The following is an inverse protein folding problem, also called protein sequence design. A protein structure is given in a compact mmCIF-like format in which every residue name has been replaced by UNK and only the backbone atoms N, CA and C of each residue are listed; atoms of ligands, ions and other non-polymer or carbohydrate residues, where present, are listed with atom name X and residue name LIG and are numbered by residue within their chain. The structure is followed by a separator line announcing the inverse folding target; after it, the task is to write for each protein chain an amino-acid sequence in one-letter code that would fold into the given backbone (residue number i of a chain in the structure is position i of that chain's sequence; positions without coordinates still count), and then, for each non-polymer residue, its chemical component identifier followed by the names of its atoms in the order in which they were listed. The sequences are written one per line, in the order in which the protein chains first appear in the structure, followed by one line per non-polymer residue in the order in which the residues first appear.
data_IF_869957752286
#
_entry.id   IF_869957752286
#
_cell.length_a   1.000
_cell.length_b   1.000
_cell.length_c   1.000
_cell.angle_alpha   90.00
_cell.angle_beta   90.00
_cell.angle_gamma   90.00
#
_symmetry.space_group_name_H-M   'P 1'
#
loop_
_entity.id
_entity.type
_entity.pdbx_description
1 polymer ?
#
# COMPACT_ATOMS: atom_id res chain seq x y z
N UNK A 1 27.08 -27.42 -63.36
CA UNK A 1 27.51 -27.58 -62.12
C UNK A 1 27.47 -26.69 -61.01
N UNK A 2 26.92 -27.71 -60.10
CA UNK A 2 26.65 -27.75 -58.79
C UNK A 2 27.21 -27.04 -58.09
N UNK A 3 27.18 -26.10 -57.03
CA UNK A 3 27.42 -25.45 -56.21
C UNK A 3 26.58 -25.36 -54.57
N UNK A 4 26.58 -26.15 -53.57
CA UNK A 4 25.80 -26.85 -52.01
C UNK A 4 25.83 -25.86 -51.35
N UNK A 5 25.00 -25.18 -50.71
CA UNK A 5 24.93 -23.99 -49.75
C UNK A 5 25.06 -24.80 -48.27
N UNK A 6 25.55 -24.80 -47.57
CA UNK A 6 25.85 -25.31 -46.44
C UNK A 6 24.93 -24.51 -45.32
N UNK A 7 23.63 -25.39 -45.23
CA UNK A 7 22.80 -24.65 -43.96
C UNK A 7 23.83 -25.34 -42.32
N UNK A 8 23.77 -23.77 -41.94
CA UNK A 8 24.71 -23.84 -40.70
C UNK A 8 23.47 -23.43 -39.60
N UNK A 9 22.87 -24.80 -39.20
CA UNK A 9 21.68 -25.08 -38.15
C UNK A 9 22.44 -24.03 -36.95
N UNK A 10 22.18 -23.05 -36.39
CA UNK A 10 22.59 -22.70 -35.02
C UNK A 10 21.81 -23.41 -34.17
N UNK A 11 22.08 -24.28 -33.04
CA UNK A 11 21.62 -24.83 -32.10
C UNK A 11 21.34 -23.89 -31.13
N UNK A 12 20.70 -23.20 -30.12
CA UNK A 12 20.42 -22.58 -29.06
C UNK A 12 21.17 -22.60 -28.12
N UNK A 13 21.86 -21.26 -27.62
CA UNK A 13 21.96 -20.98 -26.63
C UNK A 13 21.35 -19.76 -25.43
N UNK A 14 19.97 -20.22 -25.23
CA UNK A 14 19.13 -18.29 -24.94
C UNK A 14 19.42 -18.98 -23.30
N UNK A 15 19.48 -20.06 -22.53
CA UNK A 15 19.40 -20.16 -21.02
C UNK A 15 20.37 -19.56 -20.35
N UNK A 16 21.90 -19.75 -20.74
CA UNK A 16 22.62 -19.46 -20.29
C UNK A 16 23.31 -18.01 -20.02
N UNK A 17 22.75 -17.29 -21.19
CA UNK A 17 22.63 -16.09 -21.41
C UNK A 17 22.05 -14.56 -20.72
N UNK A 18 20.74 -15.74 -20.45
CA UNK A 18 19.59 -14.83 -19.88
C UNK A 18 19.73 -15.26 -17.73
N UNK A 19 20.50 -15.46 -17.67
CA UNK A 19 20.82 -15.91 -16.00
C UNK A 19 22.13 -15.41 -15.94
N UNK A 20 22.72 -15.23 -16.87
CA UNK A 20 24.30 -14.61 -16.75
C UNK A 20 24.06 -12.46 -16.86
N UNK A 21 23.27 -12.38 -17.64
CA UNK A 21 22.72 -11.04 -17.47
C UNK A 21 21.93 -10.77 -16.24
N UNK A 22 20.97 -11.41 -16.07
CA UNK A 22 20.09 -11.27 -15.05
C UNK A 22 20.89 -11.25 -13.42
N UNK A 23 22.31 -12.06 -13.38
CA UNK A 23 22.82 -12.21 -12.28
C UNK A 23 24.14 -10.65 -12.52
N UNK A 24 24.32 -10.03 -13.21
CA UNK A 24 25.19 -8.93 -13.98
C UNK A 24 24.37 -7.68 -13.42
N UNK A 25 23.09 -7.72 -14.27
CA UNK A 25 21.95 -6.90 -13.62
C UNK A 25 21.97 -6.58 -11.78
N UNK A 26 21.68 -8.12 -11.64
CA UNK A 26 21.56 -8.06 -9.64
C UNK A 26 22.82 -7.33 -8.94
N UNK A 27 23.82 -7.70 -9.65
CA UNK A 27 25.23 -7.07 -9.27
C UNK A 27 25.18 -5.96 -9.33
N UNK A 28 24.77 -5.05 -10.42
CA UNK A 28 25.36 -3.31 -10.89
C UNK A 28 24.18 -2.79 -9.75
N UNK A 29 23.02 -3.35 -9.35
CA UNK A 29 22.05 -3.00 -8.45
C UNK A 29 22.56 -2.82 -7.26
N UNK A 30 23.10 -4.11 -6.84
CA UNK A 30 23.65 -4.21 -5.87
C UNK A 30 24.64 -3.21 -5.33
N UNK A 31 25.54 -3.31 -6.04
CA UNK A 31 26.27 -2.53 -6.30
C UNK A 31 26.48 -0.59 -6.25
N UNK A 32 25.03 -0.61 -7.00
CA UNK A 32 24.54 1.25 -6.95
C UNK A 32 24.07 1.35 -5.58
N UNK A 33 24.98 2.64 -5.12
CA UNK A 33 24.38 3.46 -3.76
C UNK A 33 23.26 3.74 -3.60
N UNK A 34 22.57 3.83 -4.85
CA UNK A 34 21.18 5.00 -4.73
C UNK A 34 20.11 3.97 -4.84
N UNK A 35 20.15 2.53 -5.12
CA UNK A 35 19.68 1.19 -4.55
C UNK A 35 19.45 0.67 -3.33
N UNK A 36 20.56 1.43 -2.48
CA UNK A 36 20.58 0.79 -1.21
C UNK A 36 20.36 1.88 -0.27
N UNK A 37 20.51 3.12 -0.73
CA UNK A 37 19.59 4.52 -0.15
C UNK A 37 18.21 4.12 -0.55
N UNK A 38 17.34 4.08 -1.66
CA UNK A 38 16.36 3.72 -1.60
C UNK A 38 15.26 3.06 -0.99
N UNK A 39 16.54 1.24 -0.42
CA UNK A 39 15.95 0.33 0.16
C UNK A 39 15.43 1.34 2.00
N UNK A 40 16.53 1.99 2.59
CA UNK A 40 16.92 2.34 3.62
C UNK A 40 15.90 3.28 3.70
N UNK A 41 15.53 4.37 2.84
CA UNK A 41 14.31 5.44 2.67
C UNK A 41 13.33 4.63 2.83
N UNK A 42 13.05 3.27 1.95
CA UNK A 42 11.88 2.65 1.86
C UNK A 42 11.45 2.35 3.77
N UNK A 43 12.32 1.42 4.21
CA UNK A 43 12.35 1.56 5.77
C UNK A 43 11.98 2.50 7.09
N UNK A 44 12.76 3.77 6.42
CA UNK A 44 12.25 4.76 7.25
C UNK A 44 10.63 5.15 6.85
N UNK A 45 10.30 4.90 5.13
CA UNK A 45 8.55 5.28 5.27
C UNK A 45 8.23 4.15 5.70
N UNK A 46 8.28 2.90 5.61
CA UNK A 46 7.10 1.58 5.79
C UNK A 46 7.10 1.72 7.81
N UNK A 47 8.12 2.40 8.21
CA UNK A 47 7.85 1.83 9.98
C UNK A 47 7.10 2.88 10.15
N UNK A 48 6.74 4.06 10.46
CA UNK A 48 5.42 4.86 11.29
C UNK A 48 3.76 4.06 10.62
N UNK A 49 3.84 4.06 9.87
CA UNK A 49 2.46 3.70 9.44
C UNK A 49 1.86 2.34 10.53
N UNK A 50 2.52 1.45 10.64
CA UNK A 50 1.66 0.58 11.59
C UNK A 50 1.74 1.00 13.06
N UNK A 51 3.15 1.89 13.12
CA UNK A 51 2.69 2.35 14.49
C UNK A 51 1.71 3.31 14.78
N UNK A 52 1.11 4.27 14.27
CA UNK A 52 -0.19 5.09 13.80
C UNK A 52 -1.45 4.54 14.13
N UNK A 53 -1.31 3.11 13.15
CA UNK A 53 -2.75 2.35 13.25
C UNK A 53 -2.47 0.87 13.42
N UNK A 54 -2.38 -0.24 13.37
CA UNK A 54 -2.69 -1.27 13.81
C UNK A 54 -1.87 -1.26 15.02
N UNK A 55 -0.35 -1.24 15.14
CA UNK A 55 0.15 -1.52 16.65
C UNK A 55 -0.38 -0.12 17.73
N UNK A 56 -0.84 0.85 17.05
CA UNK A 56 -1.57 1.77 18.12
C UNK A 56 -2.97 1.62 18.24
N UNK A 57 -3.55 0.33 17.86
CA UNK A 57 -4.82 0.35 17.97
C UNK A 57 -4.53 -0.84 19.04
N UNK A 58 -3.60 -1.86 19.18
CA UNK A 58 -3.54 -3.08 19.80
C UNK A 58 -3.34 -2.40 20.76
N UNK A 59 -2.38 -1.40 21.12
CA UNK A 59 -1.90 -0.80 22.13
C UNK A 59 -3.03 -0.11 23.03
N UNK A 60 -3.94 0.93 22.15
CA UNK A 60 -5.25 1.56 22.85
C UNK A 60 -6.23 0.15 23.61
N UNK A 61 -6.33 -0.92 22.94
CA UNK A 61 -7.48 -1.43 23.36
C UNK A 61 -6.62 -2.67 24.41
N UNK A 62 -5.20 -2.99 24.54
CA UNK A 62 -5.47 -2.89 25.99
C UNK A 62 -4.90 -2.06 27.11
N UNK A 63 -4.84 -0.56 27.05
CA UNK A 63 -4.95 0.15 27.74
C UNK A 63 -6.65 0.37 28.02
N UNK A 64 -7.22 -0.30 27.58
CA UNK A 64 -8.94 -0.52 28.00
C UNK A 64 -9.82 0.94 27.22
N UNK A 65 -9.29 1.59 26.36
CA UNK A 65 -9.82 2.32 25.06
C UNK A 65 -10.89 1.71 24.35
N UNK A 66 -11.92 2.50 24.38
CA UNK A 66 -12.81 2.12 23.94
C UNK A 66 -12.81 2.17 22.41
N UNK A 67 -14.04 1.27 21.39
CA UNK A 67 -13.67 0.55 20.13
C UNK A 67 -14.23 1.80 19.48
N UNK A 68 -15.06 2.79 19.61
CA UNK A 68 -16.12 3.97 18.93
C UNK A 68 -14.23 4.91 18.95
N UNK A 69 -13.44 4.92 19.84
CA UNK A 69 -12.63 6.09 20.00
C UNK A 69 -11.40 5.43 19.18
N UNK A 70 -10.80 3.95 18.85
CA UNK A 70 -9.88 3.83 17.96
C UNK A 70 -10.67 3.47 16.37
N UNK A 71 -11.72 3.30 16.45
CA UNK A 71 -12.13 3.41 14.79
C UNK A 71 -11.99 4.75 14.54
N UNK A 72 -12.31 6.09 15.52
CA UNK A 72 -12.60 7.28 14.88
C UNK A 72 -10.67 7.56 14.95
N UNK A 73 -9.42 6.96 15.55
CA UNK A 73 -8.77 7.19 15.41
C UNK A 73 -8.04 6.93 13.76
N UNK A 74 -8.99 5.75 13.36
CA UNK A 74 -8.23 5.51 12.02
C UNK A 74 -8.56 6.59 10.95
N UNK A 75 -9.41 7.86 11.07
CA UNK A 75 -8.89 9.22 10.69
C UNK A 75 -7.44 9.72 10.11
N UNK A 76 -6.42 9.48 11.38
CA UNK A 76 -5.30 9.60 10.91
C UNK A 76 -4.52 9.49 9.92
N UNK A 77 -5.09 8.16 9.63
CA UNK A 77 -4.97 8.00 7.70
C UNK A 77 -5.20 8.81 6.63
N UNK A 78 -5.98 9.89 6.98
CA UNK A 78 -6.12 10.43 6.06
C UNK A 78 -5.14 11.57 5.58
N UNK A 79 -4.64 11.71 6.34
CA UNK A 79 -3.22 12.70 6.07
C UNK A 79 -2.14 11.82 4.97
N UNK A 80 -1.99 10.58 5.01
CA UNK A 80 -1.52 9.81 3.80
C UNK A 80 -2.45 9.95 2.64
N UNK A 81 -3.51 9.79 2.87
CA UNK A 81 -4.40 10.44 1.36
C UNK A 81 -4.50 11.66 1.03
N UNK A 82 -4.51 12.58 2.20
CA UNK A 82 -4.41 14.12 1.87
C UNK A 82 -3.44 15.11 1.75
N UNK A 83 -2.29 13.91 1.52
CA UNK A 83 -0.59 14.23 1.28
C UNK A 83 -0.34 15.29 -0.38
N UNK A 84 -1.20 14.94 -0.76
CA UNK A 84 -1.56 15.92 -2.06
C UNK A 84 -1.76 17.46 -1.99
N UNK A 85 -2.24 17.67 -1.32
CA UNK A 85 -2.82 19.22 -0.73
C UNK A 85 -1.50 20.01 -0.28
N UNK A 86 -0.52 19.55 0.48
CA UNK A 86 0.66 19.72 0.63
C UNK A 86 1.76 19.72 -0.57
N UNK A 87 1.83 18.48 -0.54
CA UNK A 87 3.06 18.19 -1.91
C UNK A 87 3.61 19.62 -2.88
N UNK A 88 3.04 20.55 -3.10
CA UNK A 88 3.27 21.67 -4.31
C UNK A 88 4.02 22.67 -3.38
N UNK A 89 3.70 22.81 -1.64
CA UNK A 89 4.33 23.33 -0.77
C UNK A 89 5.87 23.26 -0.62
N UNK A 90 6.27 21.42 -0.41
CA UNK A 90 7.30 20.66 -0.05
C UNK A 90 7.86 21.28 -1.25
N UNK A 91 7.61 21.34 -2.41
CA UNK A 91 8.54 20.98 -3.58
C UNK A 91 8.96 22.02 -3.70
N UNK A 92 8.01 23.46 -3.42
CA UNK A 92 9.24 24.42 -3.93
C UNK A 92 9.51 25.18 -2.59
N UNK A 93 9.05 25.03 -1.06
CA UNK A 93 9.93 25.78 -0.19
C UNK A 93 11.12 24.81 0.14
N UNK A 94 12.18 26.09 0.33
CA UNK A 94 13.77 25.70 0.96
C UNK A 94 13.30 26.10 2.69
N UNK A 95 13.93 25.10 2.95
CA UNK A 95 14.19 25.33 4.39
C UNK A 95 15.66 26.34 4.79
N UNK A 96 15.38 27.21 5.43
CA UNK A 96 16.31 28.34 5.38
C UNK A 96 17.28 27.41 6.02
N UNK A 97 19.06 27.58 6.13
CA UNK A 97 19.89 26.91 6.26
C UNK A 97 20.03 25.41 6.02
N UNK A 98 19.14 24.80 6.29
CA UNK A 98 18.91 23.20 5.81
C UNK A 98 19.27 22.86 4.35
N UNK A 99 18.50 23.53 3.59
CA UNK A 99 18.72 22.83 2.08
C UNK A 99 19.79 23.73 1.30
N UNK A 100 20.51 24.75 2.43
CA UNK A 100 22.03 25.20 1.06
C UNK A 100 22.40 24.09 1.62
N UNK A 101 22.71 24.01 3.14
CA UNK A 101 23.94 22.90 3.40
C UNK A 101 23.95 20.96 2.86
N UNK A 102 22.58 20.74 3.07
CA UNK A 102 22.05 19.78 2.22
C UNK A 102 21.15 19.56 1.24
N UNK A 103 20.73 20.07 0.03
CA UNK A 103 19.92 20.25 -0.47
C UNK A 103 18.36 20.39 -0.45
N UNK A 104 17.37 20.87 -0.48
CA UNK A 104 16.17 20.99 -0.71
C UNK A 104 15.40 19.64 -0.45
N UNK A 105 15.63 18.68 -1.25
CA UNK A 105 14.82 17.14 -1.10
C UNK A 105 15.63 16.61 0.39
N UNK A 106 16.65 16.43 0.56
CA UNK A 106 17.22 15.86 2.01
C UNK A 106 16.91 16.90 2.63
N UNK A 107 16.84 18.21 3.41
CA UNK A 107 16.52 18.89 3.88
C UNK A 107 15.42 18.19 4.63
N UNK A 108 14.22 18.44 4.13
CA UNK A 108 12.93 17.61 4.11
C UNK A 108 12.64 16.31 4.39
N UNK A 109 13.34 15.83 3.91
CA UNK A 109 13.29 14.02 4.20
C UNK A 109 14.11 14.06 6.05
N UNK A 110 15.18 15.18 6.18
CA UNK A 110 15.81 15.14 7.64
C UNK A 110 15.01 15.62 8.31
N UNK A 111 14.15 16.61 8.11
CA UNK A 111 12.90 17.54 8.99
C UNK A 111 11.99 16.41 9.29
N UNK A 112 11.46 15.50 8.04
CA UNK A 112 10.65 15.06 8.32
C UNK A 112 10.67 13.64 9.22
N UNK A 113 11.67 13.10 9.07
CA UNK A 113 12.27 11.82 9.98
C UNK A 113 12.60 12.08 10.82
N UNK A 114 13.14 13.60 11.81
CA UNK A 114 13.64 13.95 12.99
C UNK A 114 11.96 14.28 13.40
N UNK A 115 10.82 14.87 12.93
CA UNK A 115 9.50 15.00 13.26
C UNK A 115 8.93 13.17 13.73
N UNK A 116 9.06 12.21 12.78
CA UNK A 116 8.87 10.95 13.33
C UNK A 116 9.40 10.56 14.66
N UNK A 117 10.57 10.45 14.51
CA UNK A 117 11.36 10.03 15.75
C UNK A 117 11.17 11.11 17.02
N UNK A 118 10.99 12.00 16.99
CA UNK A 118 10.50 13.44 18.24
C UNK A 118 9.28 12.30 18.32
N UNK A 119 8.00 12.47 17.43
CA UNK A 119 6.53 11.90 18.31
C UNK A 119 6.81 10.61 18.51
N UNK A 120 7.29 9.64 17.92
CA UNK A 120 7.79 8.29 18.75
C UNK A 120 8.39 8.21 20.14
N UNK A 121 9.30 9.35 20.42
CA UNK A 121 9.87 9.37 21.53
C UNK A 121 8.87 9.88 22.85
N UNK A 122 7.92 11.14 22.05
CA UNK A 122 6.94 11.61 22.16
C UNK A 122 5.95 10.79 23.22
N UNK A 123 5.16 10.26 21.82
CA UNK A 123 4.47 9.02 22.19
C UNK A 123 4.80 7.52 22.99
N UNK A 124 6.04 7.49 23.28
CA UNK A 124 6.58 6.45 24.15
C UNK A 124 6.54 6.61 25.69
N UNK A 125 6.22 8.15 26.00
CA UNK A 125 6.21 8.88 27.34
C UNK A 125 4.86 9.15 27.82
N UNK A 126 4.38 9.07 26.91
CA UNK A 126 2.32 8.99 27.12
C UNK A 126 1.99 7.48 27.61
N UNK A 127 0.70 7.95 28.60
CA UNK A 127 -0.32 6.32 28.55
C UNK A 127 -1.49 7.03 27.79
N UNK A 128 -1.87 6.27 26.97
CA UNK A 128 -3.40 6.17 26.35
C UNK A 128 -4.38 6.32 27.58
N UNK A 129 -4.09 5.61 28.19
CA UNK A 129 -5.47 5.63 29.40
C UNK A 129 -5.84 7.02 30.34
N UNK A 130 -4.57 7.47 30.43
CA UNK A 130 -4.96 8.94 31.38
C UNK A 130 -4.47 9.77 30.33
N UNK A 131 -4.42 9.63 28.92
CA UNK A 131 -4.27 11.35 28.37
C UNK A 131 -4.20 10.81 26.92
N UNK A 132 -5.35 10.17 26.46
CA UNK A 132 -5.57 10.04 25.15
C UNK A 132 -5.89 10.94 23.85
N UNK A 133 -5.92 12.18 24.48
CA UNK A 133 -5.81 13.55 23.36
C UNK A 133 -4.50 13.42 23.13
N UNK A 134 -3.54 13.41 24.24
CA UNK A 134 -1.66 13.58 24.09
C UNK A 134 -0.88 12.29 22.71
N UNK A 135 -1.73 11.44 23.15
CA UNK A 135 -1.91 9.88 22.03
C UNK A 135 -1.89 10.42 20.80
N UNK A 136 -3.35 11.12 20.75
CA UNK A 136 -4.10 11.35 19.51
C UNK A 136 -2.90 12.69 18.54
N UNK A 137 -2.32 13.34 19.58
CA UNK A 137 -1.33 14.97 19.05
C UNK A 137 -0.07 13.80 18.71
N UNK A 138 0.56 13.08 19.27
CA UNK A 138 1.20 12.68 18.83
C UNK A 138 1.30 11.68 17.86
N UNK A 139 0.19 10.60 16.87
CA UNK A 139 -0.52 10.14 16.12
C UNK A 139 -0.31 11.30 14.61
N UNK A 140 -1.38 12.08 15.07
CA UNK A 140 -1.23 13.20 14.06
C UNK A 140 0.31 13.65 13.57
N UNK A 141 1.15 14.52 14.74
CA UNK A 141 2.43 14.46 14.10
C UNK A 141 2.75 13.33 13.15
N UNK A 142 3.02 11.94 13.91
CA UNK A 142 3.71 11.28 13.49
C UNK A 142 3.22 11.26 11.71
N UNK A 143 1.49 10.73 11.82
CA UNK A 143 1.34 10.62 10.33
C UNK A 143 1.95 11.72 9.33
N UNK A 144 1.26 13.40 9.56
CA UNK A 144 1.71 14.27 8.86
C UNK A 144 3.02 14.43 8.06
N UNK A 145 3.80 13.72 9.31
CA UNK A 145 5.82 13.99 9.16
C UNK A 145 5.63 13.00 8.36
N UNK A 146 5.40 11.64 8.38
CA UNK A 146 5.39 10.24 7.30
C UNK A 146 5.09 10.97 5.88
N UNK A 147 3.83 11.50 6.20
CA UNK A 147 2.92 11.55 4.59
C UNK A 147 3.94 12.74 4.18
N UNK A 148 4.64 13.38 4.57
CA UNK A 148 5.82 14.70 4.55
C UNK A 148 6.90 13.84 3.68
N UNK A 149 7.38 12.51 4.51
CA UNK A 149 8.40 11.83 4.11
C UNK A 149 8.43 11.26 3.15
N UNK A 150 7.13 10.36 2.46
CA UNK A 150 6.94 9.88 1.54
C UNK A 150 6.75 10.59 0.14
N UNK A 151 6.18 11.97 0.33
CA UNK A 151 6.37 13.30 -0.89
C UNK A 151 7.90 13.15 -0.96
N UNK A 152 8.88 13.27 -0.23
CA UNK A 152 10.27 13.71 -0.66
C UNK A 152 11.15 12.83 -1.49
N UNK A 153 10.55 11.43 -0.47
CA UNK A 153 11.51 10.26 -1.17
C UNK A 153 11.35 9.97 -2.66
N UNK A 154 9.70 9.90 -2.80
CA UNK A 154 9.29 9.76 -4.03
C UNK A 154 9.87 11.44 -4.77
N UNK A 155 9.68 12.07 -4.33
CA UNK A 155 10.55 13.43 -5.39
C UNK A 155 12.06 13.01 -5.34
N UNK A 156 12.91 12.50 -4.64
CA UNK A 156 14.61 12.37 -4.61
C UNK A 156 15.08 11.53 -5.64
N UNK A 157 13.77 10.17 -5.47
CA UNK A 157 13.68 8.70 -6.35
C UNK A 157 13.63 9.65 -7.71
N UNK A 158 12.76 9.97 -8.18
CA UNK A 158 12.51 10.91 -9.71
C UNK A 158 13.71 11.53 -9.90
N UNK A 159 13.66 12.48 -9.06
CA UNK A 159 15.45 13.77 -9.38
C UNK A 159 16.53 12.58 -9.75
N UNK A 160 17.11 11.45 -9.04
CA UNK A 160 18.45 11.09 -8.96
C UNK A 160 18.38 9.91 -9.56
N UNK A 161 17.39 9.07 -10.66
CA UNK A 161 17.75 7.94 -11.88
C UNK A 161 16.98 8.43 -12.89
N UNK A 162 17.21 8.04 -14.42
CA UNK A 162 17.13 7.98 -15.31
C UNK A 162 15.68 6.87 -15.39
N UNK A 163 14.46 7.01 -15.85
CA UNK A 163 13.78 6.44 -15.94
C UNK A 163 13.27 4.94 -16.21
N UNK A 164 14.54 4.36 -17.22
CA UNK A 164 15.10 2.82 -16.82
C UNK A 164 15.17 2.36 -15.57
N UNK A 165 15.89 2.95 -14.67
CA UNK A 165 16.18 2.65 -13.19
C UNK A 165 15.07 2.87 -12.40
N UNK A 166 14.31 3.47 -12.67
CA UNK A 166 12.73 3.64 -12.02
C UNK A 166 11.91 2.87 -10.95
N UNK A 167 11.75 1.51 -11.99
CA UNK A 167 11.56 -0.03 -11.56
C UNK A 167 12.47 -0.40 -10.62
N UNK A 168 13.15 -0.31 -10.45
CA UNK A 168 14.12 -1.18 -9.50
C UNK A 168 14.45 -0.25 -8.17
N UNK A 169 14.94 1.31 -8.23
CA UNK A 169 14.48 1.88 -7.35
C UNK A 169 13.26 1.42 -6.20
N UNK A 170 12.26 1.59 -7.24
CA UNK A 170 11.09 1.31 -6.18
C UNK A 170 10.75 -0.01 -5.78
N UNK A 171 11.32 -0.75 -6.09
CA UNK A 171 11.93 -2.62 -5.75
C UNK A 171 12.35 -2.34 -4.63
N UNK A 172 13.48 -1.74 -4.53
CA UNK A 172 14.06 -1.15 -3.39
C UNK A 172 13.78 -0.68 -2.22
N UNK A 173 12.78 0.59 -2.59
CA UNK A 173 12.20 0.89 -1.85
C UNK A 173 10.94 0.00 -1.23
N UNK A 174 10.36 -0.82 -1.75
CA UNK A 174 9.34 -1.75 -0.94
C UNK A 174 9.71 -2.91 -0.53
N UNK A 175 10.85 -3.38 -0.92
CA UNK A 175 11.58 -4.27 0.07
C UNK A 175 11.57 -3.81 1.45
N UNK A 176 12.30 -2.49 1.42
CA UNK A 176 12.86 -1.68 2.46
C UNK A 176 11.44 -1.49 3.17
N UNK A 177 10.57 -1.06 2.91
CA UNK A 177 9.18 -0.65 3.51
C UNK A 177 8.64 -1.71 4.07
N UNK A 178 8.69 -3.38 3.22
CA UNK A 178 8.34 -4.24 3.80
C UNK A 178 9.15 -4.80 5.14
N UNK A 179 10.23 -4.52 5.07
CA UNK A 179 10.87 -4.67 6.19
C UNK A 179 10.58 -3.99 7.77
N UNK A 180 10.73 -2.60 7.54
CA UNK A 180 10.14 -2.21 8.59
C UNK A 180 8.50 -2.39 8.50
N UNK A 181 7.62 -2.69 8.22
CA UNK A 181 6.15 -3.52 8.46
C UNK A 181 6.24 -4.69 9.42
N UNK A 182 7.57 -5.03 9.01
CA UNK A 182 7.42 -6.23 10.15
C UNK A 182 8.12 -5.94 11.45
N UNK A 183 9.37 -5.03 11.23
CA UNK A 183 9.22 -4.46 12.30
C UNK A 183 8.48 -3.43 13.48
N UNK A 184 7.97 -2.78 12.78
CA UNK A 184 6.65 -1.83 13.47
C UNK A 184 5.56 -2.67 13.82
N UNK A 185 5.18 -3.88 12.98
CA UNK A 185 3.75 -4.85 13.49
C UNK A 185 4.55 -5.51 14.01
N UNK A 186 5.44 -6.57 13.79
CA UNK A 186 5.95 -7.84 15.07
C UNK A 186 6.45 -7.57 15.68
N UNK A 187 7.95 -6.70 15.68
CA UNK A 187 9.28 -6.25 16.46
C UNK A 187 8.26 -5.18 17.93
N UNK A 188 7.48 -4.38 16.91
CA UNK A 188 7.31 -3.45 18.19
C UNK A 188 5.93 -4.69 19.30
N UNK A 189 5.55 -5.09 18.68
CA UNK A 189 4.67 -6.18 20.07
C UNK A 189 5.23 -7.23 20.40
N UNK A 190 5.99 -7.43 19.74
CA UNK A 190 7.50 -8.29 20.66
C UNK A 190 8.03 -7.42 21.99
N UNK A 191 8.31 -6.53 21.83
CA UNK A 191 8.97 -5.23 22.26
C UNK A 191 7.92 -5.01 23.38
N UNK A 192 6.88 -4.95 23.41
CA UNK A 192 5.51 -4.57 24.22
C UNK A 192 5.31 -5.38 25.22
N UNK A 193 5.19 -7.08 24.66
CA UNK A 193 5.18 -7.93 25.24
C UNK A 193 6.17 -8.52 26.52
N UNK A 194 7.22 -8.12 26.23
CA UNK A 194 8.35 -8.52 26.79
C UNK A 194 8.49 -7.17 27.95
N UNK A 195 8.60 -6.07 27.31
CA UNK A 195 8.99 -4.87 28.35
C UNK A 195 7.73 -3.69 28.05
N UNK A 196 6.93 -3.75 27.76
CA UNK A 196 5.63 -2.59 27.77
C UNK A 196 5.47 -1.69 26.72
N UNK A 197 4.80 -1.12 26.39
CA UNK A 197 4.54 -0.21 25.08
C UNK A 197 5.66 0.99 25.16
N UNK A 198 5.89 1.53 26.31
CA UNK A 198 6.90 2.45 26.10
C UNK A 198 8.41 2.10 25.49
N UNK A 199 9.04 1.07 26.14
CA UNK A 199 10.41 0.41 25.25
C UNK A 199 10.00 0.35 23.99
N UNK A 200 8.65 -0.44 23.61
CA UNK A 200 8.34 -0.69 22.03
C UNK A 200 8.52 0.79 21.49
N UNK A 201 7.78 1.60 21.66
CA UNK A 201 7.47 2.81 20.73
C UNK A 201 9.02 3.59 20.75
N UNK A 202 9.79 3.30 21.92
CA UNK A 202 11.54 4.15 22.12
C UNK A 202 12.21 3.43 20.89
N UNK A 203 12.02 2.15 21.04
CA UNK A 203 13.02 1.10 20.34
C UNK A 203 12.66 1.22 18.95
N UNK A 204 11.49 1.80 18.18
CA UNK A 204 10.93 2.06 16.89
C UNK A 204 11.29 3.31 16.17
N UNK A 205 11.44 4.41 17.39
CA UNK A 205 12.21 5.51 17.43
C UNK A 205 13.38 5.52 16.91
N UNK A 206 14.48 4.61 18.33
CA UNK A 206 15.94 4.25 17.22
C UNK A 206 16.17 3.90 15.77
N UNK A 207 14.90 3.02 15.70
CA UNK A 207 15.51 2.46 14.37
C UNK A 207 15.11 3.42 13.49
N UNK A 208 14.72 4.54 13.84
CA UNK A 208 14.59 5.91 12.45
C UNK A 208 15.72 6.65 12.43
N UNK A 209 16.78 6.38 13.64
CA UNK A 209 17.94 6.64 13.56
C UNK A 209 18.51 5.92 11.81
N UNK A 210 18.05 4.56 11.36
CA UNK A 210 18.61 3.77 9.95
C UNK A 210 18.49 5.23 9.19
N UNK A 211 16.65 5.44 9.14
CA UNK A 211 16.34 6.14 7.80
C UNK A 211 17.31 7.64 8.05
N UNK A 212 17.43 8.16 9.14
CA UNK A 212 18.15 9.30 9.23
C UNK A 212 19.70 9.21 8.68
N UNK A 213 20.38 7.92 9.23
CA UNK A 213 21.76 7.61 8.33
C UNK A 213 21.68 7.56 6.91
N UNK A 214 20.66 6.95 6.54
CA UNK A 214 20.40 6.72 4.92
C UNK A 214 20.40 8.10 4.33
N UNK A 215 19.59 9.25 4.64
CA UNK A 215 19.40 10.77 4.55
C UNK A 215 20.61 11.45 4.28
N UNK A 216 21.44 11.08 5.12
CA UNK A 216 22.19 11.74 5.23
C UNK A 216 23.74 11.37 3.93
N UNK A 217 23.76 9.96 3.90
CA UNK A 217 24.14 9.26 3.30
C UNK A 217 23.91 9.58 1.23
N UNK A 218 22.55 9.71 1.50
CA UNK A 218 22.27 9.85 0.22
C UNK A 218 22.59 11.09 -0.87
N UNK A 219 23.05 10.59 -2.05
CA UNK A 219 23.43 11.68 -2.83
C UNK A 219 23.17 12.90 -2.92
N UNK A 220 23.38 14.37 -2.82
CA UNK A 220 22.78 15.13 -3.35
C UNK A 220 22.42 15.33 -4.66
N UNK A 221 20.79 15.79 -4.72
CA UNK A 221 20.04 15.55 -6.18
C UNK A 221 19.98 17.29 -6.63
N UNK A 222 20.15 17.28 -7.72
CA UNK A 222 19.19 18.75 -8.32
C UNK A 222 17.80 18.68 -8.67
N UNK A 223 17.10 19.16 -7.58
CA UNK A 223 15.66 19.00 -7.94
C UNK A 223 15.24 19.98 -9.22
N UNK A 224 14.55 18.68 -9.81
CA UNK A 224 13.79 19.21 -10.90
C UNK A 224 13.64 20.99 -10.68
N UNK A 225 13.52 21.77 -11.53
CA UNK A 225 12.77 23.59 -11.47
C UNK A 225 11.35 23.06 -11.56
N UNK A 226 10.17 22.75 -11.10
CA UNK A 226 9.32 23.11 -11.25
C UNK A 226 8.48 23.28 -12.71
N UNK A 227 9.32 24.59 -13.52
CA UNK A 227 8.98 24.99 -14.82
C UNK A 227 8.17 26.33 -14.42
N UNK A 228 7.89 26.91 -15.48
CA UNK A 228 7.30 28.46 -15.39
C UNK A 228 5.80 28.18 -14.44
N UNK A 229 5.46 28.48 -13.80
CA UNK A 229 4.05 29.13 -12.80
C UNK A 229 2.76 28.91 -13.58
N UNK A 230 2.74 27.59 -14.66
CA UNK A 230 1.21 27.75 -14.82
C UNK A 230 0.07 28.15 -13.64
N UNK A 231 -0.78 28.94 -14.15
CA UNK A 231 -1.52 28.99 -12.84
C UNK A 231 -2.12 28.26 -12.22
N UNK A 232 -2.38 27.56 -10.81
CA UNK A 232 -3.04 26.47 -10.47
C UNK A 232 -4.23 26.16 -10.70
N UNK A 233 -5.06 26.64 -11.36
CA UNK A 233 -6.04 26.02 -11.99
C UNK A 233 -5.88 25.04 -13.50
N UNK A 234 -5.05 25.79 -14.62
CA UNK A 234 -4.07 25.11 -15.21
C UNK A 234 -3.29 23.66 -14.71
N UNK A 235 -2.78 23.90 -13.71
CA UNK A 235 -1.93 22.51 -13.32
C UNK A 235 -3.05 21.34 -12.76
N UNK A 236 -4.20 21.84 -11.92
CA UNK A 236 -4.92 20.76 -11.61
C UNK A 236 -6.45 20.87 -12.79
N UNK A 237 -6.55 21.32 -13.90
CA UNK A 237 -7.05 20.40 -14.88
C UNK A 237 -6.31 19.82 -15.37
N UNK A 238 -4.86 19.74 -15.85
CA UNK A 238 -3.89 18.89 -16.62
C UNK A 238 -3.60 17.76 -15.63
N UNK A 239 -3.88 17.77 -14.44
CA UNK A 239 -3.47 16.89 -13.29
C UNK A 239 -4.90 16.02 -13.07
N UNK A 240 -5.79 16.45 -13.21
CA UNK A 240 -7.09 16.00 -12.92
C UNK A 240 -8.35 15.96 -13.89
N UNK A 241 -8.24 16.63 -14.20
CA UNK A 241 -9.52 17.28 -14.83
C UNK A 241 -9.62 16.52 -16.71
N UNK A 242 -8.61 16.66 -17.45
CA UNK A 242 -8.33 16.06 -18.69
C UNK A 242 -7.94 14.47 -18.20
N UNK A 243 -7.03 13.74 -17.54
CA UNK A 243 -7.50 12.23 -17.02
C UNK A 243 -8.76 11.62 -16.88
N UNK A 244 -9.36 12.30 -16.55
CA UNK A 244 -10.77 12.19 -16.16
C UNK A 244 -11.84 12.47 -17.21
N UNK A 245 -11.31 13.00 -17.70
CA UNK A 245 -12.07 13.42 -19.46
C UNK A 245 -11.93 12.33 -20.20
N UNK A 246 -10.96 12.03 -20.17
CA UNK A 246 -10.19 11.06 -21.35
C UNK A 246 -10.82 9.61 -20.48
N UNK A 247 -10.91 9.33 -19.82
CA UNK A 247 -11.49 7.82 -19.09
C UNK A 247 -13.32 7.93 -18.95
N UNK A 248 -13.65 9.04 -19.24
CA UNK A 248 -15.24 9.51 -18.95
C UNK A 248 -15.33 9.34 -20.55
N UNK A 249 -14.81 9.32 -21.58
CA UNK A 249 -15.13 9.66 -22.88
C UNK A 249 -14.28 8.76 -23.51
N UNK A 250 -13.95 7.25 -22.89
CA UNK A 250 -13.33 5.84 -23.24
C UNK A 250 -14.38 5.08 -22.98
N UNK A 251 -15.16 5.07 -21.94
CA UNK A 251 -15.62 4.20 -21.07
C UNK A 251 -17.64 4.50 -20.87
N UNK A 252 -17.73 5.95 -21.41
CA UNK A 252 -19.28 6.45 -21.48
C UNK A 252 -19.71 5.85 -20.33
N UNK A 253 -21.36 5.66 -20.40
CA UNK A 253 -21.80 5.27 -18.70
C UNK A 253 -21.57 4.24 -18.05
N UNK A 254 -20.49 3.10 -18.44
CA UNK A 254 -20.13 2.32 -17.53
C UNK A 254 -18.83 2.61 -16.91
N UNK A 255 -18.62 3.56 -16.72
CA UNK A 255 -17.18 4.47 -16.19
C UNK A 255 -18.29 4.26 -14.59
N UNK A 256 -19.50 4.55 -14.77
CA UNK A 256 -20.40 4.96 -13.13
C UNK A 256 -20.14 3.77 -12.41
N UNK A 257 -20.38 2.55 -13.17
CA UNK A 257 -20.38 1.01 -12.60
C UNK A 257 -18.65 0.56 -12.09
N UNK A 258 -18.27 1.36 -13.25
CA UNK A 258 -16.25 1.09 -12.58
C UNK A 258 -15.76 1.65 -11.53
N UNK A 259 -16.33 2.75 -11.51
CA UNK A 259 -15.82 3.63 -10.12
C UNK A 259 -16.91 2.97 -8.98
N UNK A 260 -18.11 2.92 -9.12
CA UNK A 260 -18.71 1.96 -7.86
C UNK A 260 -18.11 0.50 -7.63
N UNK A 261 -18.06 0.24 -8.89
CA UNK A 261 -17.24 -0.89 -8.21
C UNK A 261 -15.77 -0.99 -7.32
N UNK A 262 -14.62 0.00 -7.78
CA UNK A 262 -13.61 0.08 -7.36
C UNK A 262 -13.55 0.72 -6.13
N UNK A 263 -14.78 1.44 -5.76
CA UNK A 263 -14.73 1.98 -4.61
C UNK A 263 -15.51 0.93 -3.46
N UNK A 264 -15.75 0.07 -4.00
CA UNK A 264 -16.61 -1.02 -2.69
C UNK A 264 -15.66 -2.34 -2.78
N UNK A 265 -15.21 -2.55 -3.65
CA UNK A 265 -14.48 -3.59 -3.44
C UNK A 265 -13.83 -4.29 -2.55
N UNK A 266 -12.70 -2.94 -2.25
CA UNK A 266 -11.94 -3.14 -1.13
C UNK A 266 -12.80 -2.60 0.40
N UNK A 267 -13.60 -2.45 0.36
CA UNK A 267 -14.09 -1.66 1.62
C UNK A 267 -14.61 -2.70 2.20
N UNK A 268 -15.06 -3.92 2.21
CA UNK A 268 -14.98 -4.56 3.56
C UNK A 268 -14.08 -5.03 4.44
N UNK A 269 -12.83 -5.31 3.69
CA UNK A 269 -11.11 -5.73 4.05
C UNK A 269 -10.45 -4.42 4.96
N UNK A 270 -10.97 -3.44 4.41
CA UNK A 270 -10.31 -1.68 4.91
C UNK A 270 -11.27 -2.16 5.83
N UNK A 271 -12.33 -1.84 6.27
CA UNK A 271 -13.34 -1.66 7.62
C UNK A 271 -13.44 -2.73 8.69
N UNK A 272 -12.99 -4.29 7.95
CA UNK A 272 -12.85 -5.42 9.34
C UNK A 272 -11.35 -4.95 9.72
N UNK A 273 -10.45 -4.82 9.05
CA UNK A 273 -9.09 -4.54 9.15
C UNK A 273 -8.67 -3.73 10.51
N UNK A 274 -9.96 -2.84 10.59
CA UNK A 274 -9.39 -1.78 11.95
C UNK A 274 -9.82 -2.47 12.64
N UNK A 275 -10.61 -3.00 13.15
CA UNK A 275 -11.41 -4.14 14.15
C UNK A 275 -10.57 -5.19 14.64
N UNK A 276 -9.66 -5.59 13.38
CA UNK A 276 -9.23 -7.07 13.77
C UNK A 276 -8.20 -6.88 14.76
N UNK A 277 -7.20 -5.92 15.15
CA UNK A 277 -6.90 -5.97 16.50
C UNK A 277 -7.29 -6.09 17.85
N UNK A 278 -8.06 -5.06 17.82
CA UNK A 278 -9.18 -4.96 18.96
C UNK A 278 -9.71 -6.20 19.17
N UNK A 279 -10.47 -7.03 18.16
CA UNK A 279 -10.61 -8.23 18.78
C UNK A 279 -9.79 -8.93 19.30
N UNK A 280 -8.39 -9.36 18.76
CA UNK A 280 -7.64 -10.02 18.96
C UNK A 280 -7.44 -9.69 20.90
N UNK A 281 -7.17 -8.68 20.45
CA UNK A 281 -6.68 -8.51 21.86
C UNK A 281 -8.14 -8.51 23.30
N UNK A 282 -9.26 -8.54 22.72
CA UNK A 282 -10.57 -8.74 23.59
C UNK A 282 -10.78 -10.11 23.44
N UNK A 283 -10.29 -11.27 23.09
CA UNK A 283 -10.14 -12.84 22.97
C UNK A 283 -9.27 -13.32 23.53
N UNK A 284 -8.23 -11.94 24.09
CA UNK A 284 -7.41 -12.81 25.12
C UNK A 284 -6.13 -12.89 24.62
N UNK A 285 -5.62 -12.89 23.01
CA UNK A 285 -4.59 -13.12 22.34
C UNK A 285 -3.40 -12.71 22.84
N UNK A 286 -2.12 -12.91 23.21
CA UNK A 286 -1.22 -12.28 23.62
C UNK A 286 -0.21 -11.59 22.91
N UNK A 287 0.29 -10.34 22.90
CA UNK A 287 0.66 -9.49 21.83
C UNK A 287 2.08 -10.10 20.70
N UNK A 288 2.56 -11.27 21.85
CA UNK A 288 3.56 -12.31 20.96
C UNK A 288 2.58 -13.81 20.25
N UNK A 289 1.34 -13.65 20.19
CA UNK A 289 0.63 -14.53 19.40
C UNK A 289 0.21 -13.85 18.56
N UNK A 290 -0.04 -12.33 18.10
CA UNK A 290 -0.76 -11.75 17.26
C UNK A 290 0.68 -11.35 16.72
N UNK A 291 1.78 -11.14 16.94
CA UNK A 291 2.97 -10.86 16.51
C UNK A 291 2.95 -12.19 15.12
N UNK A 292 3.16 -13.11 15.76
CA UNK A 292 3.53 -14.21 15.63
C UNK A 292 2.59 -14.46 13.62
N UNK A 293 1.76 -14.64 14.44
CA UNK A 293 0.40 -15.38 13.47
C UNK A 293 0.54 -14.40 12.72
N UNK A 294 -0.59 -12.76 12.90
CA UNK A 294 -0.57 -12.10 11.88
C UNK A 294 0.11 -10.92 11.38
N UNK A 295 1.39 -10.80 11.83
CA UNK A 295 2.38 -9.65 11.65
C UNK A 295 3.42 -10.42 10.81
N UNK A 296 3.81 -11.67 11.22
CA UNK A 296 4.98 -12.53 10.63
C UNK A 296 4.29 -13.64 9.74
N UNK A 297 3.70 -14.53 10.24
CA UNK A 297 2.99 -16.01 9.35
C UNK A 297 2.00 -14.97 8.25
N UNK A 298 1.18 -14.31 8.32
CA UNK A 298 0.34 -13.65 7.72
C UNK A 298 0.73 -13.00 6.54
N UNK A 299 1.87 -12.47 6.97
CA UNK A 299 2.87 -11.40 5.79
C UNK A 299 2.82 -12.74 4.78
N UNK A 300 3.57 -14.05 4.57
CA UNK A 300 3.83 -15.13 3.81
C UNK A 300 2.66 -15.90 3.26
N UNK A 301 1.76 -15.51 3.85
CA UNK A 301 0.60 -16.46 3.35
C UNK A 301 -0.34 -15.42 2.36
N UNK A 302 0.03 -13.84 2.51
CA UNK A 302 -0.84 -12.42 1.53
C UNK A 302 0.38 -12.40 0.65
N UNK A 303 1.35 -12.95 0.52
CA UNK A 303 2.87 -13.71 -0.44
C UNK A 303 2.24 -14.56 -1.62
N UNK A 304 1.95 -15.17 -0.69
CA UNK A 304 1.36 -16.74 -1.67
C UNK A 304 -0.24 -16.16 -2.34
N UNK A 305 -1.04 -15.50 -1.74
CA UNK A 305 -2.37 -14.97 -2.60
C UNK A 305 -1.76 -13.92 -3.17
N UNK A 306 -1.15 -13.03 -3.09
CA UNK A 306 -0.71 -12.47 -4.83
C UNK A 306 -0.32 -13.17 -5.68
N UNK A 307 0.38 -13.98 -5.38
CA UNK A 307 1.13 -14.84 -6.82
C UNK A 307 0.12 -15.39 -6.88
N UNK A 308 -0.75 -16.11 -6.27
CA UNK A 308 -2.17 -17.03 -6.86
C UNK A 308 -3.10 -15.90 -7.53
N UNK A 309 -3.52 -14.80 -7.32
CA UNK A 309 -4.16 -13.77 -7.90
C UNK A 309 -3.38 -13.36 -9.33
N UNK A 310 -2.24 -12.98 -9.36
CA UNK A 310 -1.69 -13.07 -10.47
C UNK A 310 -1.60 -13.74 -11.60
N UNK A 311 -1.25 -15.13 -11.43
CA UNK A 311 -1.45 -16.76 -11.76
C UNK A 311 -3.39 -16.58 -12.14
N UNK A 312 -4.04 -16.72 -11.64
CA UNK A 312 -5.35 -16.43 -12.06
C UNK A 312 -5.56 -15.54 -12.97
N UNK A 313 -5.10 -14.05 -13.07
CA UNK A 313 -5.47 -12.83 -13.68
C UNK A 313 -4.78 -13.71 -15.24
N UNK A 314 -3.76 -13.99 -15.21
CA UNK A 314 -3.10 -14.59 -16.23
C UNK A 314 -3.61 -15.69 -17.16
N UNK A 315 -4.24 -16.92 -16.75
CA UNK A 315 -5.30 -17.73 -16.81
C UNK A 315 -6.34 -17.78 -16.96
N UNK A 316 -7.13 -17.46 -15.98
CA UNK A 316 -8.37 -17.35 -16.24
C UNK A 316 -9.50 -16.19 -16.50
N UNK A 317 -8.36 -15.07 -16.91
CA UNK A 317 -8.83 -13.49 -17.15
C UNK A 317 -9.20 -12.82 -16.22
N UNK A 318 -9.43 -11.31 -15.99
CA UNK A 318 -9.21 -10.29 -15.30
C UNK A 318 -10.19 -10.29 -14.69
N UNK A 319 -11.28 -10.65 -15.20
CA UNK A 319 -13.04 -10.26 -14.57
C UNK A 319 -13.34 -11.86 -13.66
N UNK A 320 -13.13 -13.05 -14.19
CA UNK A 320 -12.97 -14.14 -13.31
C UNK A 320 -12.19 -13.77 -12.25
N UNK A 321 -11.10 -13.38 -12.17
CA UNK A 321 -10.06 -13.01 -10.98
C UNK A 321 -10.28 -12.11 -10.21
N UNK A 322 -11.28 -10.84 -10.88
CA UNK A 322 -11.66 -10.27 -9.78
C UNK A 322 -12.95 -10.25 -9.32
N UNK A 323 -13.87 -11.43 -9.56
CA UNK A 323 -15.07 -11.75 -9.05
C UNK A 323 -14.64 -12.93 -7.93
N UNK A 324 -14.15 -13.99 -8.28
CA UNK A 324 -13.32 -14.98 -7.31
C UNK A 324 -12.59 -13.91 -5.96
N UNK A 325 -11.55 -13.60 -6.02
CA UNK A 325 -11.28 -12.26 -5.47
C UNK A 325 -12.10 -10.95 -4.08
N UNK A 326 -13.18 -10.77 -5.48
CA UNK A 326 -14.30 -10.03 -4.22
C UNK A 326 -14.93 -10.88 -3.65
N UNK A 327 -15.17 -12.04 -4.19
CA UNK A 327 -16.20 -13.06 -3.13
C UNK A 327 -15.14 -13.63 -1.93
N UNK A 328 -13.94 -14.61 -2.43
CA UNK A 328 -13.23 -14.72 -1.45
C UNK A 328 -12.83 -13.64 -0.32
N UNK A 329 -12.58 -12.86 -0.36
CA UNK A 329 -11.79 -11.41 0.52
C UNK A 329 -13.22 -10.94 1.00
N UNK A 330 -14.56 -10.61 0.79
CA UNK A 330 -15.33 -10.64 1.26
C UNK A 330 -16.02 -11.68 2.38
N UNK A 331 -15.82 -13.20 2.14
CA UNK A 331 -16.77 -14.43 2.55
C UNK A 331 -15.15 -14.12 3.73
N UNK A 332 -14.09 -14.34 3.37
CA UNK A 332 -12.73 -14.27 4.72
C UNK A 332 -13.46 -13.12 5.64
N UNK A 333 -14.32 -12.43 5.96
CA UNK A 333 -14.65 -12.17 6.79
C UNK A 333 -15.46 -12.69 7.75
N UNK A 334 -16.16 -14.11 7.50
CA UNK A 334 -16.80 -14.79 7.93
C UNK A 334 -15.96 -15.83 8.89
N UNK A 335 -14.66 -16.10 8.93
CA UNK A 335 -13.84 -16.69 9.97
C UNK A 335 -13.49 -15.66 11.08
N UNK A 336 -13.60 -14.59 10.99
CA UNK A 336 -13.39 -13.45 12.27
C UNK A 336 -14.80 -13.33 13.11
N UNK A 337 -15.70 -13.33 12.47
CA UNK A 337 -17.18 -13.62 13.04
C UNK A 337 -16.97 -14.97 14.04
N UNK A 338 -16.64 -16.37 13.31
CA UNK A 338 -16.47 -16.98 13.84
C UNK A 338 -15.46 -17.39 15.14
N UNK A 339 -14.28 -16.33 14.80
CA UNK A 339 -13.59 -16.73 15.88
C UNK A 339 -13.81 -15.65 17.02
N UNK A 340 -14.39 -14.68 16.99
CA UNK A 340 -15.20 -13.79 17.84
C UNK A 340 -15.98 -14.81 18.71
N UNK A 341 -17.32 -15.90 18.07
CA UNK A 341 -18.11 -16.53 18.65
C UNK A 341 -16.99 -17.57 19.49
N UNK A 342 -15.67 -18.23 19.26
CA UNK A 342 -15.47 -19.27 19.95
C UNK A 342 -14.07 -18.77 20.85
N UNK A 343 -14.18 -16.91 20.78
CA UNK A 343 -12.96 -17.00 21.78
C UNK A 343 -11.54 -17.24 21.57
N UNK A 344 -10.46 -17.65 22.75
CA UNK A 344 -9.23 -17.53 22.33
C UNK A 344 -8.92 -19.55 21.93
N UNK A 345 -9.18 -19.15 20.61
CA UNK A 345 -8.40 -20.23 19.82
C UNK A 345 -7.33 -20.23 18.88
N UNK A 346 -6.21 -20.39 19.48
CA UNK A 346 -5.13 -20.01 17.92
C UNK A 346 -4.79 -20.91 17.05
N UNK A 347 -5.20 -22.19 16.96
CA UNK A 347 -5.54 -22.83 15.30
C UNK A 347 -6.60 -21.99 14.71
N UNK A 348 -7.56 -21.61 15.18
CA UNK A 348 -9.06 -20.86 14.55
C UNK A 348 -8.13 -19.61 14.06
N UNK A 349 -7.26 -18.67 14.81
CA UNK A 349 -6.99 -17.60 14.87
C UNK A 349 -5.87 -17.75 13.54
N UNK A 350 -4.97 -18.68 13.21
CA UNK A 350 -3.96 -19.09 11.96
C UNK A 350 -5.00 -19.25 10.91
N UNK A 351 -6.01 -19.88 11.08
CA UNK A 351 -6.66 -20.58 9.79
C UNK A 351 -7.67 -19.06 9.33
N UNK A 352 -7.97 -17.87 10.25
CA UNK A 352 -8.97 -16.73 9.80
C UNK A 352 -7.58 -16.04 9.16
N UNK A 353 -6.54 -15.52 9.79
CA UNK A 353 -5.65 -15.13 9.27
C UNK A 353 -4.82 -15.92 7.79
N UNK A 354 -5.16 -16.54 7.84
CA UNK A 354 -4.56 -17.88 6.49
C UNK A 354 -5.75 -17.37 5.52
N UNK A 355 -6.80 -17.09 5.67
CA UNK A 355 -7.78 -17.51 4.37
C UNK A 355 -7.86 -15.82 4.20
N UNK A 356 -8.40 -15.01 5.67
CA UNK A 356 -8.47 -13.30 5.07
C UNK A 356 -7.17 -12.74 4.32
N UNK A 357 -5.61 -13.25 4.77
CA UNK A 357 -4.35 -12.49 4.14
C UNK A 357 -4.69 -13.00 2.68
N UNK A 358 -4.39 -14.63 2.64
CA UNK A 358 -4.97 -14.83 1.33
C UNK A 358 -5.58 -14.44 0.50
N UNK A 359 -6.91 -14.35 0.47
CA UNK A 359 -7.94 -13.65 -0.25
C UNK A 359 -7.62 -12.40 -0.22
N UNK A 360 -7.75 -11.36 0.80
CA UNK A 360 -7.30 -9.97 0.28
C UNK A 360 -5.98 -10.08 -0.20
N UNK A 361 -4.94 -10.93 -0.09
CA UNK A 361 -3.70 -10.07 -0.95
C UNK A 361 -4.32 -10.38 -2.59
N UNK A 362 -5.17 -11.73 -3.33
CA UNK A 362 -5.51 -12.28 -3.74
C UNK A 362 -6.25 -11.40 -4.69
N UNK A 363 -7.31 -10.50 -3.97
CA UNK A 363 -8.24 -9.94 -4.07
C UNK A 363 -7.88 -8.62 -4.83
N UNK A 364 -6.28 -8.21 -4.04
CA UNK A 364 -5.84 -6.74 -4.21
C UNK A 364 -4.91 -7.07 -5.45
N UNK A 365 -4.59 -8.06 -6.01
CA UNK A 365 -3.62 -8.28 -7.30
C UNK A 365 -4.81 -8.49 -8.28
N UNK A 366 -5.85 -8.71 -8.17
CA UNK A 366 -7.04 -9.11 -9.57
C UNK A 366 -7.67 -7.52 -9.46
N UNK A 367 -8.04 -6.64 -8.47
CA UNK A 367 -8.10 -5.10 -8.25
C UNK A 367 -6.90 -4.03 -9.28
N UNK A 368 -5.76 -3.99 -9.03
CA UNK A 368 -4.87 -3.33 -8.98
C UNK A 368 -4.87 -3.62 -10.67
N UNK A 369 -4.68 -5.13 -11.09
CA UNK A 369 -5.10 -5.37 -12.59
C UNK A 369 -5.66 -4.67 -13.51
N UNK A 370 -6.94 -5.00 -12.56
CA UNK A 370 -7.82 -4.26 -13.10
C UNK A 370 -8.01 -2.66 -13.70
N UNK A 371 -7.72 -2.05 -12.80
CA UNK A 371 -7.55 -0.82 -12.44
C UNK A 371 -6.14 -0.59 -13.67
N UNK A 372 -5.42 -0.79 -13.43
CA UNK A 372 -4.27 -0.72 -14.60
C UNK A 372 -4.55 -0.73 -16.01
N UNK A 373 -5.40 -2.08 -16.35
CA UNK A 373 -6.26 -2.05 -17.80
C UNK A 373 -6.82 -0.83 -18.52
N UNK A 374 -7.72 -0.08 -16.98
CA UNK A 374 -8.81 1.26 -17.85
C UNK A 374 -7.81 2.36 -18.04
N UNK A 375 -6.09 2.18 -17.61
CA UNK A 375 -5.68 3.53 -17.61
C UNK A 375 -5.26 3.69 -19.27
N UNK A 376 -4.96 4.93 -19.84
CA UNK A 376 -4.39 5.16 -20.68
C UNK A 376 -2.83 5.41 -21.00
N UNK A 377 -2.41 5.18 -22.41
CA UNK A 377 -0.78 5.04 -22.04
C UNK A 377 -0.28 6.79 -21.91
N UNK A 378 -0.86 8.00 -21.96
CA UNK A 378 -1.06 8.84 -22.23
C UNK A 378 -0.99 9.37 -20.43
N UNK A 379 -2.00 9.09 -19.71
CA UNK A 379 -2.03 9.53 -18.46
C UNK A 379 -2.12 8.46 -17.26
N UNK A 380 -1.80 6.89 -17.60
CA UNK A 380 -1.50 5.98 -16.60
C UNK A 380 -1.42 6.10 -15.41
N UNK A 381 -0.13 6.99 -15.01
CA UNK A 381 0.30 7.45 -13.64
C UNK A 381 -0.61 7.73 -12.85
N UNK A 382 -1.53 8.55 -13.61
CA UNK A 382 -2.93 9.85 -13.09
C UNK A 382 -3.41 9.50 -12.86
N UNK A 383 -4.02 8.77 -13.99
CA UNK A 383 -5.50 7.80 -13.93
C UNK A 383 -4.97 6.87 -12.59
N UNK A 384 -4.06 6.05 -12.54
CA UNK A 384 -4.18 4.88 -11.70
C UNK A 384 -4.15 5.78 -10.19
N UNK A 385 -3.46 6.80 -10.04
CA UNK A 385 -3.48 7.66 -8.92
C UNK A 385 -4.89 7.94 -8.26
N UNK A 386 -5.41 8.49 -9.04
CA UNK A 386 -7.13 8.84 -9.23
C UNK A 386 -8.01 7.73 -8.29
N UNK A 387 -7.82 6.84 -9.91
CA UNK A 387 -8.54 5.90 -8.84
C UNK A 387 -8.22 4.58 -7.61
N UNK A 388 -6.31 4.16 -7.35
CA UNK A 388 -6.31 3.94 -6.42
C UNK A 388 -6.77 4.82 -5.05
N UNK A 389 -6.92 6.28 -5.08
CA UNK A 389 -7.41 6.87 -3.94
C UNK A 389 -8.85 6.94 -4.06
N UNK A 390 -9.40 6.69 -5.06
CA UNK A 390 -11.03 6.27 -4.87
C UNK A 390 -11.14 5.10 -3.90
N UNK A 391 -10.59 3.66 -4.27
CA UNK A 391 -10.61 2.83 -3.95
C UNK A 391 -10.36 3.25 -2.09
N UNK A 392 -9.79 4.01 -2.04
CA UNK A 392 -9.43 3.87 -0.17
C UNK A 392 -9.80 4.80 0.52
N UNK A 393 -10.15 6.02 -0.14
CA UNK A 393 -11.07 7.07 0.50
C UNK A 393 -12.54 6.41 1.67
N UNK A 394 -13.13 5.86 0.30
CA UNK A 394 -14.44 5.26 1.46
C UNK A 394 -14.44 4.59 2.22
N UNK A 395 -13.82 3.42 2.55
CA UNK A 395 -13.41 2.07 3.02
C UNK A 395 -12.22 3.00 4.24
N UNK A 396 -11.71 4.23 4.19
CA UNK A 396 -11.13 5.38 5.42
C UNK A 396 -12.17 5.92 6.09
N UNK A 397 -13.05 6.48 5.23
CA UNK A 397 -14.26 7.08 6.10
C UNK A 397 -15.68 6.06 6.92
N UNK A 398 -15.68 5.39 6.23
CA UNK A 398 -16.40 4.06 7.10
C UNK A 398 -16.04 3.35 8.08
N UNK A 399 -14.80 2.85 7.62
CA UNK A 399 -13.45 2.18 9.00
C UNK A 399 -13.91 3.05 10.19
N UNK A 400 -13.39 4.61 10.29
CA UNK A 400 -13.67 5.28 11.11
C UNK A 400 -14.84 5.09 12.24
N UNK A 401 -16.03 4.47 11.46
CA UNK A 401 -17.34 4.23 12.16
C UNK A 401 -17.50 2.95 12.52
N UNK A 402 -16.56 2.28 12.15
CA UNK A 402 -16.67 0.59 12.36
C UNK A 402 -16.72 0.45 14.05
N UNK A 403 -15.94 1.08 15.07
CA UNK A 403 -15.39 0.91 16.18
C UNK A 403 -17.30 0.84 17.25
N UNK A 404 -17.80 2.37 16.68
CA UNK A 404 -19.20 2.48 16.78
C UNK A 404 -20.09 0.82 16.75
N UNK A 405 -20.01 0.35 15.50
CA UNK A 405 -20.77 -0.55 14.88
C UNK A 405 -20.35 -1.98 15.86
N UNK A 406 -19.34 -1.96 16.41
CA UNK A 406 -18.55 -3.43 17.06
C UNK A 406 -19.62 -3.13 18.81
N UNK A 407 -19.36 -1.82 18.73
CA UNK A 407 -19.77 -1.37 20.27
C UNK A 407 -21.54 -1.91 20.40
N UNK A 408 -22.24 -1.51 19.16
CA UNK A 408 -23.56 -1.47 19.59
C UNK A 408 -24.39 -2.88 18.86
N UNK A 409 -22.95 -3.75 18.26
CA UNK A 409 -24.00 -5.11 17.65
C UNK A 409 -23.06 -5.96 18.07
N UNK A 410 -21.75 -6.06 18.16
CA UNK A 410 -20.70 -6.65 18.54
C UNK A 410 -19.84 -7.26 17.31
N UNK A 411 -19.00 -7.65 17.75
CA UNK A 411 -17.51 -8.83 17.02
C UNK A 411 -18.12 -9.38 15.55
N UNK A 412 -19.02 -10.51 16.31
CA UNK A 412 -19.64 -11.87 15.06
C UNK A 412 -20.31 -10.77 14.09
N UNK A 413 -21.38 -10.07 14.62
CA UNK A 413 -22.61 -9.31 13.90
C UNK A 413 -21.64 -7.90 13.04
N UNK A 414 -21.05 -7.44 13.40
CA UNK A 414 -20.12 -6.71 12.45
C UNK A 414 -19.00 -6.96 11.39
N UNK A 415 -18.65 -8.53 12.00
CA UNK A 415 -17.58 -9.46 10.67
C UNK A 415 -18.95 -9.68 9.42
N UNK A 416 -20.03 -10.06 10.04
CA UNK A 416 -21.05 -10.89 9.05
C UNK A 416 -21.56 -9.61 8.26
N UNK A 417 -21.60 -7.96 9.03
CA UNK A 417 -22.03 -7.12 7.99
C UNK A 417 -20.88 -6.73 7.37
N UNK A 418 -19.51 -6.86 7.41
CA UNK A 418 -18.51 -6.65 6.43
C UNK A 418 -18.63 -7.82 5.48
N UNK A 419 -18.77 -8.76 5.61
CA UNK A 419 -19.00 -9.84 4.34
C UNK A 419 -19.96 -9.82 3.81
N UNK A 420 -21.15 -9.36 4.18
CA UNK A 420 -22.37 -8.98 3.15
C UNK A 420 -22.11 -7.93 2.31
N UNK A 421 -20.82 -6.95 2.48
CA UNK A 421 -21.17 -5.97 2.04
C UNK A 421 -19.76 -6.33 0.16
N UNK A 422 -19.79 -7.72 0.27
CA UNK A 422 -19.24 -8.76 -0.71
C UNK A 422 -20.27 -9.23 -1.75
N UNK A 423 -21.87 -8.82 -1.24
CA UNK A 423 -22.73 -9.01 -1.93
C UNK A 423 -23.29 -8.13 -3.41
N UNK A 424 -23.17 -6.59 -2.77
CA UNK A 424 -22.98 -5.97 -4.41
C UNK A 424 -21.55 -5.79 -4.54
N UNK A 425 -20.44 -6.13 -4.22
CA UNK A 425 -19.24 -6.19 -5.17
C UNK A 425 -19.28 -7.42 -5.76
N UNK A 426 -19.97 -8.70 -5.85
CA UNK A 426 -20.08 -9.64 -6.48
C UNK A 426 -21.33 -9.18 -7.71
N UNK A 427 -21.74 -8.55 -7.35
CA UNK A 427 -23.40 -8.13 -8.27
C UNK A 427 -22.75 -6.98 -9.34
N UNK A 428 -21.82 -5.86 -8.71
CA UNK A 428 -21.09 -5.13 -9.61
C UNK A 428 -20.36 -5.68 -10.61
N UNK A 429 -19.53 -6.86 -10.19
CA UNK A 429 -18.85 -7.82 -10.99
C UNK A 429 -19.24 -8.28 -11.93
N UNK A 430 -20.74 -8.91 -11.73
CA UNK A 430 -21.49 -9.49 -12.39
C UNK A 430 -22.22 -8.31 -13.79
N UNK A 431 -22.34 -8.02 -13.31
CA UNK A 431 -22.80 -6.21 -13.80
C UNK A 431 -22.14 -6.00 -15.08
N UNK A 432 -20.84 -5.60 -14.72
CA UNK A 432 -19.56 -5.09 -15.52
C UNK A 432 -19.17 -6.63 -16.59
N UNK A 433 -19.30 -7.42 -16.50
CA UNK A 433 -19.40 -8.51 -17.62
C UNK A 433 -20.52 -8.04 -18.67
N UNK A 434 -21.72 -7.57 -17.80
CA UNK A 434 -22.72 -7.13 -19.48
C UNK A 434 -22.41 -6.04 -19.85
N UNK A 435 -21.88 -5.31 -19.72
CA UNK A 435 -21.31 -4.06 -20.72
C UNK A 435 -20.80 -4.73 -21.97
N UNK A 436 -21.23 -4.06 -23.13
CA UNK A 436 -21.03 -4.33 -24.87
C UNK A 436 -19.43 -3.43 -24.58
N UNK A 437 -18.20 -4.22 -25.15
CA UNK A 437 -16.95 -3.76 -25.05
C UNK A 437 -16.07 -4.01 -24.18
N UNK A 438 -16.38 -4.48 -23.02
CA UNK A 438 -15.24 -4.75 -21.88
C UNK A 438 -14.87 -6.18 -21.71
N UNK A 439 -15.66 -6.93 -22.78
CA UNK A 439 -15.17 -8.70 -23.14
C UNK A 439 -13.24 -8.51 -23.91
N UNK A 440 -13.26 -9.39 -23.29
CA UNK A 440 -11.41 -9.68 -23.38
C UNK A 440 -11.65 -9.79 -24.93
N UNK A 441 -10.52 -9.98 -25.84
CA UNK A 441 -10.33 -10.58 -26.84
C UNK A 441 -10.29 -12.33 -26.05
N UNK A 442 -10.42 -13.18 -26.69
CA UNK A 442 -10.15 -14.42 -26.43
C UNK A 442 -8.34 -14.63 -26.25
N UNK A 443 -8.03 -15.09 -25.58
CA UNK A 443 -6.03 -15.77 -25.08
C UNK A 443 -6.24 -16.38 -26.27
N UNK A 444 -5.23 -16.07 -27.17
CA UNK A 444 -4.66 -15.84 -28.47
C UNK A 444 -4.93 -15.11 -29.84
N UNK A 445 -6.00 -14.03 -29.69
CA UNK A 445 -6.07 -13.49 -30.83
C UNK A 445 -4.82 -11.94 -30.59
N UNK A 446 -3.76 -12.35 -31.85
CA UNK A 446 -2.75 -12.20 -31.96
C UNK A 446 -3.37 -10.62 -32.32
N UNK A 447 -2.54 -9.39 -32.22
CA UNK A 447 -2.95 -7.54 -32.03
C UNK A 447 -2.36 -8.08 -33.91
N UNK A 448 -3.82 -7.05 -34.21
CA UNK A 448 -4.19 -7.44 -36.60
C UNK A 448 -3.16 -6.08 -36.27
N UNK A 449 -1.83 -6.42 -37.27
CA UNK A 449 -1.00 -6.08 -37.65
C UNK A 449 -1.49 -5.06 -38.44
N UNK A 450 -1.72 -3.63 -38.39
CA UNK A 450 -1.61 -2.58 -39.15
C UNK A 450 -0.75 -2.92 -40.46
N UNK A 451 -1.15 -3.17 -41.66
CA UNK A 451 -0.52 -2.96 -42.63
C UNK A 451 -0.31 -2.04 -43.25
N UNK A 452 0.74 -1.68 -43.55
CA UNK A 452 1.21 -0.03 -43.99
C UNK A 452 0.09 0.34 -45.73
N UNK A 453 -0.36 0.79 -45.49
CA UNK A 453 -1.00 1.27 -46.51
C UNK A 453 -0.11 1.98 -47.79
N UNK A 454 -0.32 1.17 -48.97
CA UNK A 454 0.34 1.37 -50.16
C UNK A 454 -0.13 2.66 -50.43
N UNK A 455 0.39 3.95 -50.92
CA UNK A 455 0.62 4.74 -52.23
C UNK A 455 1.60 5.73 -51.65
#
# INVERSE_FOLDING_TARGET
MTAAGKTTSGTGRPAAGWVARTRATLRDVAADRRMAMMLVLGFGAGLPILLVFATLSAWLRSAGIERSSIGLLSYVSLAYTLKFLWAPVIDRLDLPVLSRLLGRRRAWMLLSQIAVAAGLIAMSRGDPATSLGYTVACALVIAFASATQDIVVDGWRIDSAPTERQGMMLASYQLGYSLARICAGAGALFVADAFGWAPAYGAMALLMLVALGGTLAAPKVQARDPGPRRGWRHALREAVVEPFADLVARKGTGLVLILALITVYRLPDIVSGIMANPLYIDMQFTLSEIATVSKVYGVWIGIAGAFAGGIAVSRLGLYPALLIGGIAASASNLMFAWLALAGHDLPLLVASISIDNFAGAFAGTALIAYMSSLTSPAFAATQYALLSSLYALPGKFVGGLSGFAVESLGYPVFFVMTAAVGIPVTLLCLCLRLLPGETEPAPGAEPAQDLPARA
#
